data_IF_791355985524
#
_entry.id   IF_791355985524
#
_cell.length_a   1.000
_cell.length_b   1.000
_cell.length_c   1.000
_cell.angle_alpha   90.00
_cell.angle_beta   90.00
_cell.angle_gamma   90.00
#
_symmetry.space_group_name_H-M   'P 1'
#
loop_
_entity.id
_entity.type
_entity.pdbx_description
1 polymer ?
#
# COMPACT_ATOMS: atom_id res chain seq x y z
N UNK A 1 -4.98 13.19 6.31
CA UNK A 1 -5.97 13.62 5.07
C UNK A 1 -4.97 13.63 3.82
N UNK A 2 -3.90 14.84 3.59
CA UNK A 2 -2.81 14.66 2.34
C UNK A 2 -2.45 13.44 1.98
N UNK A 3 -1.91 12.54 2.32
CA UNK A 3 -1.73 11.21 1.69
C UNK A 3 -2.82 10.33 1.37
N UNK A 4 -3.73 10.47 1.84
CA UNK A 4 -5.14 9.75 1.45
C UNK A 4 -5.76 10.27 0.25
N UNK A 5 -5.57 11.82 0.10
CA UNK A 5 -5.77 12.60 -1.30
C UNK A 5 -4.88 12.47 -2.35
N UNK A 6 -3.84 12.19 -1.97
CA UNK A 6 -2.50 12.13 -3.13
C UNK A 6 -1.79 10.42 -3.34
N UNK A 7 -3.17 9.24 -2.81
CA UNK A 7 -2.20 7.80 -3.01
C UNK A 7 -3.58 7.42 -4.52
N UNK A 8 -4.27 7.80 -4.75
CA UNK A 8 -4.93 7.63 -6.19
C UNK A 8 -4.08 8.13 -7.04
N UNK A 9 -3.62 9.24 -7.49
CA UNK A 9 -2.96 10.33 -8.41
C UNK A 9 -1.00 9.34 -8.29
N UNK A 10 -0.66 8.92 -6.78
CA UNK A 10 0.77 7.86 -7.36
C UNK A 10 0.22 6.74 -7.81
N UNK A 11 -1.41 6.38 -7.51
CA UNK A 11 -1.47 4.62 -8.63
C UNK A 11 -1.55 5.15 -10.13
N UNK A 12 -2.59 6.15 -10.08
CA UNK A 12 -2.54 6.20 -12.18
C UNK A 12 -1.11 6.53 -12.38
N UNK A 13 -0.14 7.74 -12.13
CA UNK A 13 1.15 8.01 -12.76
C UNK A 13 2.08 6.84 -12.40
N UNK A 14 2.07 6.41 -12.00
CA UNK A 14 2.99 4.58 -11.60
C UNK A 14 2.64 3.52 -12.18
N UNK A 15 1.64 3.30 -12.07
CA UNK A 15 1.12 1.91 -12.62
C UNK A 15 0.63 1.85 -14.51
N UNK A 16 0.32 3.54 -14.82
CA UNK A 16 -0.18 3.70 -16.33
C UNK A 16 1.19 3.85 -16.70
N UNK A 17 2.08 4.28 -16.36
CA UNK A 17 3.41 4.48 -16.74
C UNK A 17 3.87 3.26 -17.09
N UNK A 18 4.44 2.40 -15.48
CA UNK A 18 4.74 0.89 -15.51
C UNK A 18 4.06 -0.07 -16.60
N UNK A 19 2.97 0.21 -16.66
CA UNK A 19 2.46 -0.87 -17.57
C UNK A 19 2.79 -0.56 -19.47
N UNK A 20 2.86 0.64 -19.60
CA UNK A 20 2.73 1.19 -21.10
C UNK A 20 3.96 0.72 -21.40
N UNK A 21 5.21 0.87 -20.53
CA UNK A 21 6.00 0.99 -20.71
C UNK A 21 6.70 -0.82 -21.20
N UNK A 22 5.69 -1.68 -20.90
CA UNK A 22 5.76 -3.19 -21.16
C UNK A 22 6.01 -3.58 -22.67
N UNK A 23 5.59 -1.86 -23.71
CA UNK A 23 5.21 -2.02 -25.27
C UNK A 23 4.41 -4.05 -25.43
N UNK A 24 4.94 -3.75 -26.30
CA UNK A 24 4.52 -4.87 -27.45
C UNK A 24 4.86 -6.61 -26.28
N UNK A 25 3.75 -6.79 -26.12
CA UNK A 25 3.53 -7.92 -25.08
C UNK A 25 2.85 -7.96 -23.50
N UNK A 26 2.47 -6.73 -23.57
CA UNK A 26 2.18 -5.81 -22.10
C UNK A 26 0.86 -7.05 -21.66
N UNK A 27 0.18 -7.35 -22.13
CA UNK A 27 -1.18 -8.28 -21.47
C UNK A 27 -0.37 -9.80 -21.10
N UNK A 28 -0.23 -10.23 -22.11
CA UNK A 28 0.58 -11.42 -21.75
C UNK A 28 1.86 -11.29 -20.65
N UNK A 29 2.79 -10.23 -20.59
CA UNK A 29 3.91 -10.14 -19.13
C UNK A 29 2.85 -10.15 -17.68
N UNK A 30 1.89 -9.19 -18.39
CA UNK A 30 0.57 -8.93 -17.30
C UNK A 30 0.01 -9.99 -16.67
N UNK A 31 -0.56 -10.69 -17.70
CA UNK A 31 -1.18 -12.58 -16.95
C UNK A 31 -0.23 -12.85 -16.49
N UNK A 32 0.99 -13.22 -17.18
CA UNK A 32 1.42 -14.34 -16.11
C UNK A 32 2.37 -14.13 -15.00
N UNK A 33 2.64 -12.60 -15.07
CA UNK A 33 2.83 -11.48 -13.79
C UNK A 33 1.93 -11.96 -12.74
N UNK A 34 0.93 -11.57 -13.15
CA UNK A 34 -0.28 -12.15 -12.15
C UNK A 34 -0.55 -12.66 -11.67
N UNK A 35 -0.46 -14.21 -12.72
CA UNK A 35 -0.12 -15.82 -12.19
C UNK A 35 0.28 -16.16 -11.17
N UNK A 36 1.73 -15.44 -10.99
CA UNK A 36 2.90 -15.86 -10.53
C UNK A 36 2.51 -15.25 -9.38
N UNK A 37 1.99 -13.58 -9.23
CA UNK A 37 2.17 -13.06 -8.15
C UNK A 37 1.06 -13.78 -6.84
N UNK A 38 -0.53 -13.63 -7.17
CA UNK A 38 -1.50 -14.66 -7.11
C UNK A 38 -1.11 -16.34 -6.53
N UNK A 39 -0.31 -16.74 -7.57
CA UNK A 39 0.06 -17.92 -7.10
C UNK A 39 1.08 -17.87 -5.87
N UNK A 40 1.71 -17.35 -5.71
CA UNK A 40 2.95 -17.05 -4.41
C UNK A 40 2.53 -16.56 -3.06
N UNK A 41 1.45 -15.82 -3.75
CA UNK A 41 0.26 -15.31 -2.31
C UNK A 41 -0.73 -16.60 -1.75
N UNK A 42 -0.53 -17.37 -2.62
CA UNK A 42 -1.79 -18.34 -2.16
C UNK A 42 -0.90 -19.69 -1.57
N UNK A 43 0.11 -19.86 -1.59
CA UNK A 43 1.23 -20.64 -1.18
C UNK A 43 2.00 -19.89 0.16
N UNK A 44 2.44 -18.71 0.25
CA UNK A 44 2.58 -18.36 1.48
C UNK A 44 1.70 -18.06 2.42
N UNK A 45 0.28 -17.24 1.69
CA UNK A 45 -0.93 -17.59 2.34
C UNK A 45 -1.24 -18.39 3.22
N UNK A 46 -1.19 -19.58 2.27
CA UNK A 46 -1.38 -20.86 2.93
C UNK A 46 0.07 -21.54 4.13
N UNK A 47 1.05 -21.17 3.85
CA UNK A 47 1.72 -21.48 4.64
C UNK A 47 2.21 -21.15 6.09
N UNK A 48 1.88 -19.61 6.07
CA UNK A 48 1.66 -18.53 6.97
C UNK A 48 0.39 -18.94 7.69
N UNK A 49 -1.01 -19.11 7.29
CA UNK A 49 -2.07 -20.01 8.00
C UNK A 49 -1.84 -21.54 8.91
N UNK A 50 -1.03 -22.57 7.88
CA UNK A 50 -0.13 -23.46 8.83
C UNK A 50 0.38 -23.12 9.98
N UNK A 51 1.57 -22.39 9.87
CA UNK A 51 2.46 -22.36 10.87
C UNK A 51 1.78 -21.27 11.93
N UNK A 52 0.73 -20.39 11.25
CA UNK A 52 0.27 -19.58 12.59
C UNK A 52 -1.17 -20.22 13.34
N UNK A 53 -1.77 -21.27 12.53
CA UNK A 53 -2.66 -21.48 13.31
C UNK A 53 -1.56 -22.98 14.12
N UNK A 54 -0.72 -23.76 14.05
CA UNK A 54 0.18 -24.65 15.19
C UNK A 54 0.85 -24.11 16.24
N UNK A 55 1.30 -22.40 16.17
CA UNK A 55 2.42 -21.89 16.67
C UNK A 55 1.27 -20.79 17.61
N UNK A 56 0.20 -19.77 17.41
CA UNK A 56 -0.23 -19.04 17.84
C UNK A 56 -0.99 -19.57 18.85
N UNK A 57 -1.69 -20.41 18.77
CA UNK A 57 -2.12 -21.20 20.28
C UNK A 57 -1.74 -21.20 21.11
N UNK A 58 -0.14 -22.10 21.18
CA UNK A 58 0.52 -21.76 22.19
C UNK A 58 1.44 -20.39 22.85
N UNK A 59 1.05 -19.36 22.12
CA UNK A 59 1.29 -18.11 22.62
C UNK A 59 0.52 -16.84 22.65
N UNK A 60 -0.28 -17.15 22.04
CA UNK A 60 -1.59 -15.83 22.12
C UNK A 60 -2.94 -16.65 22.48
N UNK A 61 -3.24 -16.29 23.68
CA UNK A 61 -4.59 -16.71 24.58
C UNK A 61 -5.26 -15.92 23.55
N UNK A 62 -6.80 -17.01 23.24
CA UNK A 62 -7.78 -15.85 22.51
C UNK A 62 -8.03 -14.33 23.63
N UNK A 63 -8.71 -14.82 24.77
CA UNK A 63 -8.75 -13.46 25.63
C UNK A 63 -7.72 -12.45 25.39
N UNK A 64 -6.78 -12.95 24.61
CA UNK A 64 -5.73 -11.35 24.54
C UNK A 64 -6.31 -10.56 23.28
N UNK A 65 -6.55 -11.32 22.18
CA UNK A 65 -7.22 -10.87 21.31
C UNK A 65 -8.03 -9.99 21.51
N UNK A 66 -9.25 -10.49 22.25
CA UNK A 66 -10.33 -9.95 22.65
C UNK A 66 -10.18 -8.36 23.97
N UNK A 67 -8.79 -8.47 24.57
CA UNK A 67 -8.37 -6.94 25.36
C UNK A 67 -7.50 -6.60 24.16
N UNK A 68 -6.87 -6.81 22.79
CA UNK A 68 -6.92 -5.52 21.88
C UNK A 68 -8.19 -4.97 21.41
N UNK A 69 -8.61 -4.10 22.24
CA UNK A 69 -9.63 -3.17 22.08
C UNK A 69 -9.41 -2.73 20.94
N UNK A 70 -9.84 -2.13 20.00
CA UNK A 70 -9.69 -0.86 18.84
C UNK A 70 -8.06 -0.26 19.10
N UNK A 71 -7.10 0.12 18.54
CA UNK A 71 -5.74 0.33 18.78
C UNK A 71 -5.64 1.95 18.79
N UNK A 72 -6.91 2.36 18.29
CA UNK A 72 -7.18 3.81 18.35
C UNK A 72 -7.91 4.16 19.52
N UNK A 73 -8.73 3.20 20.49
CA UNK A 73 -9.01 3.55 21.62
C UNK A 73 -8.38 3.78 22.89
N UNK A 74 -8.68 5.76 23.01
CA UNK A 74 -7.61 5.85 24.07
C UNK A 74 -7.10 6.85 23.42
N UNK A 75 -6.74 7.06 21.94
CA UNK A 75 -5.37 8.19 21.19
C UNK A 75 -6.62 9.54 21.21
N UNK A 76 -5.48 10.67 21.66
CA UNK A 76 -6.16 11.72 21.53
C UNK A 76 -6.64 12.26 20.37
N UNK A 77 -8.24 12.58 19.97
CA UNK A 77 -8.92 12.92 18.71
C UNK A 77 -7.97 14.42 18.62
N UNK A 78 -8.00 14.68 16.77
CA UNK A 78 -7.08 15.71 15.87
C UNK A 78 -7.86 16.63 16.46
N UNK A 79 -7.51 17.79 17.23
CA UNK A 79 -7.58 19.11 17.70
C UNK A 79 -8.19 19.80 16.08
N UNK A 80 -8.19 19.53 14.97
CA UNK A 80 -8.42 19.89 13.84
C UNK A 80 -8.27 18.82 12.71
N UNK A 81 -9.08 18.77 11.98
CA UNK A 81 -9.47 17.88 10.98
C UNK A 81 -9.72 18.64 9.32
N UNK A 82 -8.83 18.48 8.43
CA UNK A 82 -8.94 19.26 7.33
C UNK A 82 -9.26 17.80 6.38
N UNK A 83 -10.62 18.54 5.92
CA UNK A 83 -11.50 17.32 4.92
C UNK A 83 -11.22 17.53 3.63
N UNK A 84 -10.10 16.64 3.34
CA UNK A 84 -9.63 16.23 2.31
C UNK A 84 -9.81 14.69 1.63
N UNK A 85 -11.06 14.86 1.15
CA UNK A 85 -11.35 13.32 0.05
C UNK A 85 -10.69 12.91 -0.41
N UNK A 86 -10.63 11.99 -1.06
CA UNK A 86 -10.18 11.66 -2.24
C UNK A 86 -10.86 11.78 -3.68
N UNK A 87 -9.95 12.37 -4.29
CA UNK A 87 -10.82 12.62 -5.75
C UNK A 87 -11.60 11.38 -6.37
N UNK A 88 -10.84 10.17 -6.11
CA UNK A 88 -10.66 9.26 -7.14
C UNK A 88 -10.53 7.93 -5.48
N UNK A 89 -11.96 7.20 -6.00
CA UNK A 89 -11.66 5.68 -5.29
C UNK A 89 -10.03 4.95 -5.70
N UNK A 90 -9.17 4.21 -4.75
CA UNK A 90 -7.69 3.67 -4.97
C UNK A 90 -8.46 2.65 -5.98
N UNK A 91 -9.40 1.59 -5.49
CA UNK A 91 -9.79 0.43 -6.80
C UNK A 91 -10.16 1.15 -8.34
N UNK A 92 -10.65 2.21 -7.93
CA UNK A 92 -11.36 2.76 -9.59
C UNK A 92 -9.87 3.36 -10.21
N UNK A 93 -9.40 3.94 -9.50
CA UNK A 93 -7.65 4.75 -9.66
C UNK A 93 -6.80 3.19 -10.57
N UNK A 94 -6.82 2.30 -9.70
CA UNK A 94 -5.85 0.83 -10.11
C UNK A 94 -6.84 0.58 -11.67
N UNK A 95 -8.54 0.47 -12.02
CA UNK A 95 -8.90 0.00 -12.83
C UNK A 95 -8.36 1.12 -14.12
N UNK A 96 -8.45 1.90 -13.74
CA UNK A 96 -7.84 3.40 -15.04
C UNK A 96 -6.53 3.22 -15.20
N UNK A 97 -5.90 2.89 -14.12
CA UNK A 97 -4.58 3.15 -14.72
C UNK A 97 -4.28 1.51 -15.27
N UNK A 98 -4.62 0.44 -15.09
CA UNK A 98 -4.36 -0.70 -16.23
C UNK A 98 -5.12 -0.54 -17.55
N UNK A 99 -6.28 0.23 -17.42
CA UNK A 99 -7.20 0.37 -18.56
C UNK A 99 -6.25 1.29 -19.45
N UNK A 100 -5.72 2.22 -18.88
CA UNK A 100 -4.84 3.42 -19.37
C UNK A 100 -3.26 2.73 -20.10
N UNK A 101 -2.70 2.12 -19.11
CA UNK A 101 -1.57 1.37 -19.15
C UNK A 101 -1.82 0.65 -20.62
N UNK A 102 -2.65 -0.55 -20.28
CA UNK A 102 -2.94 -1.36 -21.74
C UNK A 102 -3.33 -0.64 -22.94
N UNK A 103 -4.23 0.19 -23.02
CA UNK A 103 -4.60 1.14 -23.91
C UNK A 103 -3.13 1.49 -24.81
N UNK A 104 -2.49 3.05 -24.13
CA UNK A 104 -0.89 3.14 -24.43
C UNK A 104 -0.48 2.00 -25.12
N UNK A 105 -0.13 0.86 -24.45
CA UNK A 105 0.43 0.03 -24.71
C UNK A 105 0.38 -0.45 -26.27
N UNK A 106 -1.18 -0.94 -26.60
CA UNK A 106 -1.92 -1.10 -27.63
C UNK A 106 -1.70 -0.37 -29.01
N UNK A 107 -1.86 0.96 -28.22
CA UNK A 107 -1.31 2.38 -29.34
C UNK A 107 -0.03 2.29 -30.15
N UNK A 108 1.10 2.25 -29.06
CA UNK A 108 2.51 2.40 -29.30
C UNK A 108 2.66 0.86 -30.21
N UNK A 109 2.43 0.40 -30.51
CA UNK A 109 2.55 -0.94 -31.10
C UNK A 109 1.89 -0.56 -32.68
N UNK A 110 1.30 0.53 -33.08
CA UNK A 110 1.37 0.92 -33.73
C UNK A 110 1.30 2.73 -34.69
N UNK A 111 2.49 2.53 -33.64
CA UNK A 111 3.74 3.81 -33.81
C UNK A 111 2.92 5.20 -33.56
N UNK A 112 1.66 5.14 -32.61
CA UNK A 112 1.06 5.75 -32.04
C UNK A 112 0.87 5.78 -30.32
N UNK A 113 0.57 6.81 -29.71
CA UNK A 113 -0.04 7.09 -28.55
C UNK A 113 1.60 7.06 -27.37
N UNK A 114 2.55 7.95 -28.26
CA UNK A 114 3.70 8.76 -27.58
C UNK A 114 2.92 9.55 -27.33
N UNK A 115 2.81 10.65 -27.77
CA UNK A 115 2.20 11.78 -26.70
C UNK A 115 1.53 11.45 -25.59
N UNK A 116 0.62 10.69 -25.57
CA UNK A 116 -0.04 9.75 -24.05
C UNK A 116 0.82 9.26 -23.11
N UNK A 117 1.67 8.49 -24.00
CA UNK A 117 2.85 8.14 -22.85
C UNK A 117 3.93 8.99 -21.97
N UNK A 118 4.04 9.98 -22.93
CA UNK A 118 5.04 10.92 -22.87
C UNK A 118 4.27 11.72 -21.29
N UNK A 119 2.95 12.05 -21.72
CA UNK A 119 2.18 12.38 -20.68
C UNK A 119 1.93 12.25 -19.03
N UNK A 120 1.84 10.83 -18.98
CA UNK A 120 2.26 9.97 -18.35
C UNK A 120 3.33 9.38 -17.42
N UNK A 121 4.34 9.77 -18.08
CA UNK A 121 5.94 9.88 -17.58
C UNK A 121 6.10 11.25 -16.80
N UNK A 122 6.06 11.98 -17.51
CA UNK A 122 5.70 13.51 -16.76
C UNK A 122 4.89 13.74 -15.67
N UNK A 123 3.43 13.04 -15.85
CA UNK A 123 3.20 13.05 -14.50
C UNK A 123 2.86 12.55 -13.73
N UNK A 124 4.15 11.18 -14.02
CA UNK A 124 4.78 10.43 -12.75
C UNK A 124 5.91 10.96 -12.21
N UNK A 125 6.81 11.69 -13.04
CA UNK A 125 7.81 12.42 -12.21
C UNK A 125 7.35 13.62 -11.34
N UNK A 126 6.39 14.02 -11.33
CA UNK A 126 5.72 15.31 -10.89
C UNK A 126 5.47 14.73 -9.18
N UNK A 127 4.28 13.83 -9.67
CA UNK A 127 3.89 12.77 -8.39
C UNK A 127 5.26 12.45 -7.69
N UNK A 128 6.50 12.27 -8.26
CA UNK A 128 7.70 11.78 -7.63
C UNK A 128 8.41 12.94 -6.81
N UNK A 129 8.23 14.33 -7.36
CA UNK A 129 8.59 15.45 -7.07
C UNK A 129 7.74 15.73 -5.58
N UNK A 130 6.37 15.84 -6.13
CA UNK A 130 5.66 15.55 -4.64
C UNK A 130 5.83 14.76 -3.53
N UNK A 131 6.24 13.47 -3.41
CA UNK A 131 6.33 12.52 -2.36
C UNK A 131 7.70 13.05 -2.03
N UNK A 132 8.77 13.30 -2.85
CA UNK A 132 10.32 13.59 -2.46
C UNK A 132 10.02 14.63 -1.15
N UNK A 133 9.38 15.90 -1.96
CA UNK A 133 9.80 17.26 -1.43
C UNK A 133 8.69 17.57 -0.10
N UNK A 134 7.91 17.11 -0.34
CA UNK A 134 6.50 16.89 0.58
C UNK A 134 6.38 16.14 1.64
N UNK A 135 5.83 14.94 0.84
CA UNK A 135 5.57 13.99 1.92
C UNK A 135 6.68 13.04 2.64
N UNK A 136 8.27 12.84 1.88
CA UNK A 136 9.07 11.94 2.56
C UNK A 136 9.67 12.72 3.81
N UNK A 137 10.27 14.04 3.61
CA UNK A 137 10.51 15.18 4.90
C UNK A 137 9.61 14.97 6.11
N UNK A 138 7.91 14.93 5.54
CA UNK A 138 6.68 14.57 6.38
C UNK A 138 6.37 13.68 7.39
N UNK A 139 6.97 12.39 6.44
CA UNK A 139 6.73 11.39 7.44
C UNK A 139 7.34 11.07 9.14
N UNK A 140 8.70 11.68 9.07
CA UNK A 140 9.26 11.11 10.37
C UNK A 140 8.60 11.93 11.63
N UNK A 141 8.04 13.16 11.25
CA UNK A 141 7.24 13.86 12.11
C UNK A 141 5.85 12.91 12.49
N UNK A 142 5.22 12.60 11.22
CA UNK A 142 4.01 12.36 11.23
C UNK A 142 4.05 10.44 12.24
N UNK A 143 5.29 10.31 12.11
CA UNK A 143 6.05 8.88 13.04
C UNK A 143 5.79 9.15 13.74
N UNK A 144 6.62 10.09 14.14
CA UNK A 144 6.78 10.49 15.46
C UNK A 144 5.62 10.82 16.74
N UNK A 145 4.68 11.67 16.11
CA UNK A 145 3.21 12.16 16.46
C UNK A 145 2.47 10.64 16.90
N UNK A 146 2.30 9.82 15.60
CA UNK A 146 1.43 8.66 16.09
C UNK A 146 2.27 7.64 16.96
N UNK A 147 3.46 7.84 17.37
CA UNK A 147 4.16 7.16 18.49
C UNK A 147 3.69 7.65 19.65
N UNK A 148 4.01 9.31 19.72
CA UNK A 148 3.91 9.86 20.71
C UNK A 148 2.39 9.89 21.35
N UNK A 149 1.16 9.66 20.18
CA UNK A 149 0.15 9.66 20.82
C UNK A 149 -0.21 7.74 21.26
N UNK A 150 0.28 6.94 20.75
CA UNK A 150 0.12 5.76 21.14
C UNK A 150 0.71 5.18 22.34
N UNK A 151 1.65 5.61 22.58
CA UNK A 151 1.91 6.04 24.06
C UNK A 151 1.43 6.77 25.19
N UNK A 152 0.84 7.99 24.56
CA UNK A 152 0.25 8.15 25.49
C UNK A 152 -1.09 7.47 26.08
N UNK A 153 -1.70 6.69 25.16
CA UNK A 153 -2.57 5.97 25.35
C UNK A 153 -2.68 4.92 26.45
N UNK A 154 -1.02 4.46 26.64
CA UNK A 154 -0.61 3.56 27.40
C UNK A 154 -0.51 2.16 27.00
N UNK A 155 -0.31 1.65 25.37
CA UNK A 155 -0.41 0.91 24.58
C UNK A 155 0.95 0.28 24.51
N UNK A 156 2.10 1.24 24.27
CA UNK A 156 3.35 0.51 23.87
C UNK A 156 3.39 -0.56 24.43
N UNK A 157 3.74 -0.95 25.33
CA UNK A 157 4.47 -2.31 26.10
C UNK A 157 3.05 -3.28 25.59
N UNK A 158 2.04 -3.33 25.66
CA UNK A 158 1.21 -4.46 24.74
C UNK A 158 1.30 -4.61 23.29
N UNK A 159 1.44 -3.64 22.52
CA UNK A 159 1.81 -3.79 21.21
C UNK A 159 2.73 -4.40 21.16
N UNK A 160 4.07 -3.87 21.53
CA UNK A 160 5.53 -3.97 21.51
C UNK A 160 5.59 -5.97 22.01
N UNK A 161 5.29 -6.09 23.08
CA UNK A 161 4.83 -7.41 22.76
C UNK A 161 4.37 -8.44 22.42
N UNK A 162 3.49 -7.88 21.61
CA UNK A 162 3.03 -8.36 20.46
C UNK A 162 3.28 -8.71 19.56
N UNK A 163 4.17 -7.93 18.78
CA UNK A 163 4.66 -7.11 17.59
C UNK A 163 6.19 -8.18 17.88
N UNK A 164 6.28 -8.57 19.01
CA UNK A 164 8.03 -8.90 19.40
C UNK A 164 7.60 -10.53 18.89
N UNK A 165 6.73 -10.86 19.22
CA UNK A 165 6.39 -12.46 19.33
C UNK A 165 5.75 -12.38 17.26
N UNK A 166 4.94 -11.59 17.07
CA UNK A 166 4.59 -11.86 15.82
C UNK A 166 6.36 -11.64 15.29
N UNK A 167 6.96 -11.22 15.23
CA UNK A 167 8.30 -11.39 14.58
C UNK A 167 9.10 -12.38 14.75
N UNK A 168 9.39 -13.22 15.78
CA UNK A 168 9.76 -13.92 16.08
C UNK A 168 9.34 -15.04 15.13
N UNK A 169 7.99 -14.81 14.23
CA UNK A 169 7.53 -15.96 13.54
C UNK A 169 7.72 -15.63 12.31
N UNK A 170 7.19 -14.51 11.45
CA UNK A 170 7.53 -13.90 10.28
C UNK A 170 8.65 -13.85 9.98
N UNK A 171 9.89 -13.50 10.87
CA UNK A 171 11.41 -13.55 10.01
C UNK A 171 11.79 -14.99 9.74
N UNK A 172 11.42 -16.18 10.10
CA UNK A 172 12.25 -17.17 9.77
C UNK A 172 11.15 -17.94 9.18
N UNK A 173 10.13 -17.52 8.08
CA UNK A 173 8.71 -17.82 7.70
C UNK A 173 9.48 -17.42 6.07
#
# INVERSE_FOLDING_TARGET
AFLKFVIPFIIIGFVTAGIADLATGAGKLLGVTTGIAYGSTIVAGTLAFIVASLIFPSFIDPSVASQIGDPEAGMLEPIFTIPLSPMVDVTAAIVFSFTMGLGISALRNNDKGEILYNLFQEFQEIITKVLSIIIIPLLPIYIAGTFANITYAGQVWNILSIFWRVYLVVIPL
#
